data_IF_954826110852
#
_entry.id   IF_954826110852
#
_cell.length_a   1.000
_cell.length_b   1.000
_cell.length_c   1.000
_cell.angle_alpha   90.00
_cell.angle_beta   90.00
_cell.angle_gamma   90.00
#
_symmetry.space_group_name_H-M   'P 1'
#
loop_
_entity.id
_entity.type
_entity.pdbx_description
1 polymer ?
#
# COMPACT_ATOMS: atom_id res chain seq x y z
N UNK A 1 -19.46 -15.89 4.94
CA UNK A 1 -18.58 -16.00 5.32
C UNK A 1 -17.58 -14.85 5.28
N UNK A 2 -16.44 -14.53 6.16
CA UNK A 2 -16.49 -13.01 5.60
C UNK A 2 -14.42 -12.98 4.96
N UNK A 3 -14.65 -12.83 3.89
CA UNK A 3 -13.37 -12.71 2.92
C UNK A 3 -11.72 -12.10 3.75
N UNK A 4 -10.83 -12.77 3.63
CA UNK A 4 -9.89 -11.61 4.19
C UNK A 4 -9.48 -10.60 3.44
N UNK A 5 -8.72 -9.63 3.74
CA UNK A 5 -8.84 -8.27 3.40
C UNK A 5 -7.34 -8.23 2.33
N UNK A 6 -7.52 -7.76 1.01
CA UNK A 6 -6.46 -7.81 -0.20
C UNK A 6 -5.71 -6.56 0.16
N UNK A 7 -4.38 -6.97 -0.02
CA UNK A 7 -3.58 -5.78 0.33
C UNK A 7 -2.15 -5.86 -0.93
N UNK A 8 -2.56 -4.85 -1.52
CA UNK A 8 -1.44 -4.75 -2.69
C UNK A 8 -0.31 -3.95 -2.38
N UNK A 9 1.12 -5.05 -2.80
CA UNK A 9 2.51 -4.56 -2.37
C UNK A 9 3.38 -3.89 -3.10
N UNK A 10 3.24 -2.69 -3.90
CA UNK A 10 3.87 -2.18 -5.21
C UNK A 10 5.41 -1.70 -5.04
N UNK A 11 6.42 -2.61 -5.57
CA UNK A 11 7.74 -2.61 -5.07
C UNK A 11 8.50 -3.14 -6.09
N UNK A 12 9.07 -2.47 -6.82
CA UNK A 12 9.86 -3.22 -7.70
C UNK A 12 11.37 -4.06 -7.22
N UNK A 13 11.28 -4.12 -5.87
CA UNK A 13 12.23 -5.11 -5.45
C UNK A 13 11.39 -6.61 -4.76
N UNK A 14 11.95 -7.73 -6.28
CA UNK A 14 11.05 -8.86 -5.54
C UNK A 14 11.07 -9.66 -4.18
N UNK A 15 12.42 -9.40 -3.60
CA UNK A 15 12.78 -9.85 -2.13
C UNK A 15 12.05 -8.59 -1.22
N UNK A 16 11.93 -7.76 -1.24
CA UNK A 16 10.84 -6.80 -0.21
C UNK A 16 9.53 -7.81 -0.49
N UNK A 17 8.82 -7.71 -1.65
CA UNK A 17 7.79 -7.96 -2.12
C UNK A 17 7.61 -9.25 -1.44
N UNK A 18 8.34 -10.54 -1.40
CA UNK A 18 8.17 -11.35 -0.53
C UNK A 18 7.92 -11.78 0.80
N UNK A 19 9.24 -10.55 0.65
CA UNK A 19 9.10 -10.43 2.74
C UNK A 19 7.80 -9.83 3.59
N UNK A 20 7.37 -9.34 2.84
CA UNK A 20 6.02 -7.80 3.13
C UNK A 20 4.80 -9.19 2.69
N UNK A 21 4.85 -9.98 1.96
CA UNK A 21 3.52 -10.65 1.58
C UNK A 21 4.07 -12.04 2.56
N UNK A 22 5.01 -12.39 2.68
CA UNK A 22 5.39 -13.52 3.98
C UNK A 22 4.65 -13.04 5.38
N UNK A 23 5.23 -12.05 5.79
CA UNK A 23 4.51 -11.64 6.68
C UNK A 23 2.42 -10.71 7.01
N UNK A 24 2.36 -11.01 5.92
CA UNK A 24 0.69 -10.12 5.67
C UNK A 24 0.05 -11.45 5.78
N UNK A 25 0.57 -12.55 5.15
CA UNK A 25 -0.14 -14.32 5.15
C UNK A 25 -0.25 -14.37 6.44
N UNK A 26 1.18 -14.46 7.22
CA UNK A 26 1.21 -15.00 8.96
C UNK A 26 -0.45 -14.30 9.26
N UNK A 27 -0.43 -12.80 9.34
CA UNK A 27 -1.07 -12.14 10.06
C UNK A 27 -2.89 -12.62 9.51
N UNK A 28 -3.11 -13.04 8.82
CA UNK A 28 -4.29 -13.41 8.21
C UNK A 28 -4.69 -12.66 6.54
N UNK A 29 -3.89 -12.04 6.34
CA UNK A 29 -4.35 -10.95 4.83
C UNK A 29 -3.74 -11.58 3.67
N UNK A 30 -4.62 -11.56 3.08
CA UNK A 30 -4.55 -11.89 1.48
C UNK A 30 -3.26 -11.41 1.01
N UNK A 31 -1.98 -10.92 -0.02
CA UNK A 31 -1.55 -9.99 -0.13
C UNK A 31 -0.79 -10.22 -2.12
N UNK A 32 -1.18 -9.38 -2.77
CA UNK A 32 -0.84 -9.60 -4.18
C UNK A 32 0.46 -8.39 -4.33
N UNK A 33 1.43 -8.68 -5.73
CA UNK A 33 2.65 -7.66 -5.47
C UNK A 33 2.12 -7.58 -6.98
N UNK A 34 2.88 -6.09 -6.90
CA UNK A 34 2.92 -5.71 -8.41
C UNK A 34 4.57 -4.53 -8.64
N UNK A 35 5.01 -4.69 -9.73
CA UNK A 35 6.70 -4.08 -10.05
C UNK A 35 6.39 -2.69 -10.44
N UNK A 36 4.96 -2.07 -11.06
CA UNK A 36 5.40 -1.28 -11.72
C UNK A 36 3.37 -0.91 -11.74
N UNK A 37 3.28 0.51 -11.95
CA UNK A 37 1.56 1.00 -11.58
C UNK A 37 1.01 0.69 -12.80
N UNK A 38 1.16 0.33 -14.32
CA UNK A 38 -0.07 -0.53 -14.66
C UNK A 38 -0.22 -1.69 -14.53
N UNK A 39 0.66 -2.54 -13.60
CA UNK A 39 0.21 -4.24 -12.93
C UNK A 39 -0.41 -3.70 -12.03
N UNK A 40 -0.09 -2.43 -11.05
CA UNK A 40 -0.95 -2.31 -9.90
C UNK A 40 -2.54 -2.14 -10.42
N UNK A 41 -2.69 -1.37 -11.47
CA UNK A 41 -3.95 -0.61 -11.77
C UNK A 41 -4.83 -2.10 -12.10
N UNK A 42 -4.07 -2.91 -13.32
CA UNK A 42 -4.75 -3.95 -13.10
C UNK A 42 -4.94 -4.78 -12.11
N UNK A 43 -4.70 -5.27 -11.47
CA UNK A 43 -4.84 -5.86 -10.07
C UNK A 43 -5.93 -5.46 -9.34
N UNK A 44 -5.68 -3.53 -9.09
CA UNK A 44 -6.87 -2.80 -8.63
C UNK A 44 -8.37 -3.44 -8.89
N UNK A 45 -8.47 -3.28 -10.87
CA UNK A 45 -9.22 -3.27 -11.66
C UNK A 45 -10.08 -4.89 -11.20
N UNK A 46 -9.02 -5.75 -11.04
CA UNK A 46 -9.61 -7.07 -11.16
C UNK A 46 -9.80 -7.57 -10.08
N UNK A 47 -9.54 -6.91 -8.79
CA UNK A 47 -10.01 -7.68 -7.36
C UNK A 47 -10.28 -6.38 -6.80
N UNK A 48 -10.64 -6.98 -5.76
CA UNK A 48 -11.11 -6.03 -4.56
C UNK A 48 -9.99 -5.40 -3.54
N UNK A 49 -9.49 -4.39 -3.79
CA UNK A 49 -8.14 -3.93 -2.86
C UNK A 49 -8.45 -3.20 -1.67
N UNK A 50 -7.91 -3.87 -0.96
CA UNK A 50 -8.58 -3.11 0.45
C UNK A 50 -7.21 -1.62 0.93
N UNK A 51 -6.09 -2.26 0.80
CA UNK A 51 -4.99 -0.98 0.80
C UNK A 51 -4.04 -1.69 0.39
N UNK A 52 -2.80 -0.57 -0.23
CA UNK A 52 -1.81 -0.45 -0.93
C UNK A 52 -0.65 0.04 -0.24
N UNK A 53 0.05 -0.96 -0.20
CA UNK A 53 1.72 -0.44 0.23
C UNK A 53 2.36 -0.21 -0.56
N UNK A 54 3.07 1.14 -0.71
CA UNK A 54 4.19 1.63 -2.06
C UNK A 54 5.04 2.08 -1.91
N UNK A 55 6.31 1.49 -2.40
CA UNK A 55 7.40 2.21 -2.26
C UNK A 55 7.41 3.60 -2.82
N UNK A 56 8.34 4.73 -2.02
CA UNK A 56 8.23 6.05 -3.11
C UNK A 56 9.26 5.97 -3.96
N UNK A 57 9.99 4.85 -3.95
CA UNK A 57 10.93 5.00 -5.09
C UNK A 57 10.80 3.77 -5.80
N UNK A 58 10.18 3.58 -6.91
CA UNK A 58 10.61 2.49 -7.78
C UNK A 58 11.14 3.10 -9.30
N UNK A 59 11.78 1.67 -9.65
CA UNK A 59 12.67 1.68 -10.97
C UNK A 59 12.36 2.49 -12.25
N UNK A 60 12.67 3.87 -12.66
CA UNK A 60 12.25 4.85 -13.54
C UNK A 60 10.86 5.26 -13.06
N UNK A 61 10.32 5.52 -12.13
CA UNK A 61 9.36 6.22 -11.92
C UNK A 61 9.45 6.67 -10.12
N UNK A 62 8.39 7.75 -10.17
CA UNK A 62 8.27 8.05 -8.51
C UNK A 62 6.88 7.67 -7.75
N UNK A 63 7.23 7.01 -7.28
CA UNK A 63 5.82 6.42 -5.91
C UNK A 63 5.00 7.71 -5.64
N UNK A 64 5.25 8.82 -5.29
CA UNK A 64 4.29 9.68 -5.51
C UNK A 64 3.37 10.19 -6.83
N UNK A 65 4.21 10.34 -7.93
CA UNK A 65 3.35 10.51 -8.75
C UNK A 65 2.22 9.52 -9.19
N UNK A 66 2.33 7.92 -8.69
CA UNK A 66 1.37 6.82 -8.65
C UNK A 66 0.67 7.56 -7.67
N UNK A 67 0.93 7.55 -6.37
CA UNK A 67 -0.22 7.85 -5.63
C UNK A 67 -1.36 9.03 -5.81
N UNK A 68 -0.31 9.95 -6.34
CA UNK A 68 -1.55 11.16 -6.90
C UNK A 68 -2.11 10.69 -7.64
N UNK A 69 -1.89 10.00 -8.95
CA UNK A 69 -3.18 9.79 -9.56
C UNK A 69 -4.10 8.39 -9.26
N UNK A 70 -3.46 7.82 -8.35
CA UNK A 70 -4.80 6.73 -7.57
C UNK A 70 -5.61 7.51 -6.90
N UNK A 71 -5.43 8.69 -6.33
CA UNK A 71 -5.89 9.51 -5.25
C UNK A 71 -7.29 10.66 -6.39
N UNK A 72 -6.38 10.74 -7.36
CA UNK A 72 -7.29 11.52 -8.08
C UNK A 72 -8.64 10.29 -9.22
N UNK A 73 -7.90 9.35 -9.49
CA UNK A 73 -9.21 8.78 -10.23
C UNK A 73 -9.93 8.14 -9.27
N UNK A 74 -11.63 8.46 -9.92
CA UNK A 74 -12.70 7.33 -8.95
C UNK A 74 -12.67 6.36 -8.43
N UNK A 75 -12.09 5.47 -9.21
CA UNK A 75 -12.33 4.03 -9.13
C UNK A 75 -11.14 3.90 -7.62
N UNK A 76 -10.43 4.73 -7.78
CA UNK A 76 -8.96 4.56 -6.82
C UNK A 76 -9.07 5.05 -5.49
N UNK A 77 -9.83 6.10 -5.43
CA UNK A 77 -9.53 7.01 -4.81
C UNK A 77 -9.69 6.88 -3.25
N UNK A 78 -10.71 5.99 -3.33
CA UNK A 78 -11.18 5.61 -1.47
C UNK A 78 -10.35 3.89 -1.17
N UNK A 79 -9.04 3.73 -1.91
CA UNK A 79 -8.50 2.81 -1.29
C UNK A 79 -7.61 3.48 -0.76
N UNK A 80 -6.96 3.03 1.05
CA UNK A 80 -5.88 3.84 1.31
C UNK A 80 -4.64 2.93 1.09
N UNK A 81 -3.35 4.21 1.10
CA UNK A 81 -2.30 3.94 0.90
C UNK A 81 -1.34 4.16 1.71
N UNK A 82 -0.82 3.43 1.80
CA UNK A 82 0.77 3.69 2.94
C UNK A 82 1.72 3.70 1.81
N UNK A 83 2.61 4.30 2.47
CA UNK A 83 3.79 4.47 1.60
C UNK A 83 5.07 4.73 2.58
N UNK A 84 6.24 4.04 2.14
CA UNK A 84 7.46 4.26 2.51
C UNK A 84 8.46 4.07 2.01
N UNK A 85 9.77 5.01 2.29
CA UNK A 85 10.74 5.59 1.72
C UNK A 85 11.71 5.20 3.08
N UNK A 86 13.32 5.53 2.99
CA UNK A 86 14.09 5.73 3.19
C UNK A 86 14.78 7.05 3.29
N UNK A 87 14.45 7.97 2.70
CA UNK A 87 14.47 9.62 2.62
C UNK A 87 13.87 10.33 3.73
N UNK A 88 15.00 10.74 4.46
CA UNK A 88 14.39 11.49 5.30
C UNK A 88 13.67 12.67 5.25
N UNK A 89 13.41 12.82 4.15
CA UNK A 89 12.04 14.40 3.97
C UNK A 89 10.78 13.26 3.05
N UNK A 90 10.75 12.24 3.28
CA UNK A 90 10.07 11.69 2.72
C UNK A 90 8.34 11.52 2.73
N UNK A 91 8.13 12.04 4.28
CA UNK A 91 6.73 11.87 5.14
C UNK A 91 6.06 12.75 4.55
N UNK A 92 6.64 14.19 4.66
CA UNK A 92 5.96 15.59 3.91
C UNK A 92 5.77 15.14 2.05
N UNK A 93 6.12 14.35 1.82
CA UNK A 93 6.63 14.11 0.14
C UNK A 93 5.30 13.40 -0.22
N UNK A 94 5.36 12.02 0.48
CA UNK A 94 4.43 11.00 0.66
C UNK A 94 3.29 11.68 1.07
N UNK A 95 2.54 12.30 2.09
CA UNK A 95 1.23 12.81 2.55
C UNK A 95 0.62 13.85 1.55
N UNK A 96 1.57 15.08 1.19
CA UNK A 96 1.17 16.06 -0.07
C UNK A 96 0.55 15.31 -1.51
N UNK A 97 1.18 14.29 -1.42
CA UNK A 97 0.74 13.09 -3.08
C UNK A 97 -0.58 12.76 -2.87
N UNK A 98 -0.63 12.66 -1.35
CA UNK A 98 -2.09 12.03 -1.35
C UNK A 98 -2.19 10.55 0.05
N UNK A 99 -0.74 10.05 0.19
CA UNK A 99 -0.75 9.26 0.81
C UNK A 99 -1.74 9.38 2.08
N UNK A 100 -2.22 8.37 2.61
CA UNK A 100 -2.56 8.23 3.94
C UNK A 100 -1.85 7.98 4.92
N UNK A 101 -0.81 7.26 5.02
CA UNK A 101 0.22 7.69 6.21
C UNK A 101 1.43 6.95 5.42
N UNK A 102 2.52 6.85 6.45
CA UNK A 102 3.91 6.81 5.47
C UNK A 102 4.65 6.00 7.08
N UNK A 103 5.72 5.10 6.56
CA UNK A 103 6.59 4.50 7.33
C UNK A 103 7.85 4.58 6.57
N UNK A 104 8.58 4.62 7.46
CA UNK A 104 10.58 4.93 7.36
C UNK A 104 11.02 3.66 7.22
N UNK A 105 11.88 3.71 6.26
CA UNK A 105 12.50 2.84 6.71
C UNK A 105 13.71 2.85 7.36
N UNK A 106 14.65 1.95 8.06
CA UNK A 106 14.18 0.97 8.03
C UNK A 106 13.29 0.67 8.94
N UNK A 107 12.32 -0.10 8.98
CA UNK A 107 10.98 -0.08 9.80
C UNK A 107 10.77 -1.75 10.53
N UNK A 108 10.11 -1.82 11.31
CA UNK A 108 10.24 -2.73 11.83
C UNK A 108 8.24 -3.63 11.84
N UNK A 109 8.44 -4.48 11.48
CA UNK A 109 7.13 -5.20 11.02
C UNK A 109 5.96 -4.88 11.90
N UNK A 110 6.09 -5.06 13.52
CA UNK A 110 4.95 -4.23 14.25
C UNK A 110 4.38 -3.29 13.84
N UNK A 111 5.15 -2.28 13.43
CA UNK A 111 4.80 -0.81 13.35
C UNK A 111 3.98 -0.85 11.93
N UNK A 112 4.40 -2.05 10.73
CA UNK A 112 3.64 -1.78 10.05
C UNK A 112 2.19 -2.00 9.87
N UNK A 113 2.31 -3.40 10.68
CA UNK A 113 0.94 -3.96 10.83
C UNK A 113 -0.03 -3.41 11.46
N UNK A 114 0.61 -2.73 12.94
CA UNK A 114 -0.42 -1.21 13.18
C UNK A 114 -0.79 -0.15 12.46
N UNK A 115 -0.36 -0.23 11.71
CA UNK A 115 -1.14 0.73 10.60
C UNK A 115 -1.76 0.10 9.76
N UNK A 116 -1.10 -0.58 9.08
CA UNK A 116 -2.02 -1.79 8.30
C UNK A 116 -3.79 -2.15 9.37
N UNK A 117 -3.27 -2.60 9.94
CA UNK A 117 -4.65 -2.84 11.23
C UNK A 117 -5.60 -1.80 11.64
N UNK A 118 -5.09 -0.28 11.79
CA UNK A 118 -5.86 1.29 11.72
C UNK A 118 -6.61 0.71 10.63
N UNK A 119 -6.09 1.04 9.55
CA UNK A 119 -6.76 1.11 7.94
C UNK A 119 -8.00 0.48 8.18
N UNK A 120 -7.56 -1.06 7.84
CA UNK A 120 -8.39 -1.78 7.66
C UNK A 120 -9.82 -2.07 8.47
N UNK A 121 -9.38 -1.51 9.92
CA UNK A 121 -10.61 -1.52 10.89
C UNK A 121 -10.96 -0.47 10.63
N UNK A 122 -10.96 0.68 10.75
CA UNK A 122 -11.88 2.13 10.05
C UNK A 122 -12.52 1.75 8.80
N UNK A 123 -11.97 0.98 7.50
CA UNK A 123 -13.03 0.52 6.78
C UNK A 123 -14.10 -0.20 7.42
N UNK A 124 -13.43 -0.94 8.00
CA UNK A 124 -14.98 -1.71 8.25
C UNK A 124 -16.01 -1.40 8.99
N UNK A 125 -15.42 -0.38 10.26
CA UNK A 125 -16.68 0.36 11.02
C UNK A 125 -17.04 1.21 9.79
N UNK A 126 -16.51 1.93 9.12
CA UNK A 126 -17.33 2.69 8.12
C UNK A 126 -18.35 1.76 7.18
N UNK A 127 -18.33 0.90 6.96
CA UNK A 127 -18.94 -0.14 6.58
C UNK A 127 -20.29 -0.09 7.00
N UNK A 128 -20.38 -0.10 8.21
CA UNK A 128 -21.30 -0.34 9.21
C UNK A 128 -22.15 1.12 9.50
#
# INVERSE_FOLDING_TARGET
MKEKALILVLDDDPDICIMIKMVLDYYGYDAMDAENEENAIKIILSNHVDLVIMDMLLSGADGTDICRRLKLDKETSSIPILMFSAHPTAKETCLAAGADDFISKPFEMNDMMEKISFFLERKKIGQE
#
